data_IF_173496442479
#
_entry.id   IF_173496442479
#
_cell.length_a   1.000
_cell.length_b   1.000
_cell.length_c   1.000
_cell.angle_alpha   90.00
_cell.angle_beta   90.00
_cell.angle_gamma   90.00
#
_symmetry.space_group_name_H-M   'P 1'
#
loop_
_entity.id
_entity.type
_entity.pdbx_description
1 polymer ?
#
# COMPACT_ATOMS: atom_id res chain seq x y z
N UNK A 1 16.11 22.82 0.83
CA UNK A 1 16.03 22.04 2.24
C UNK A 1 14.47 20.97 1.69
N UNK A 2 15.00 19.35 2.23
CA UNK A 2 14.25 18.49 1.96
C UNK A 2 13.37 18.59 3.35
N UNK A 3 12.43 18.95 2.85
CA UNK A 3 11.04 18.56 3.51
C UNK A 3 11.50 17.39 4.55
N UNK A 4 11.13 17.37 5.96
CA UNK A 4 11.41 16.33 6.63
C UNK A 4 9.58 15.55 6.43
N UNK A 5 9.37 14.43 6.02
CA UNK A 5 8.65 13.57 6.43
C UNK A 5 7.82 13.56 7.50
N UNK A 6 6.51 13.78 7.62
CA UNK A 6 5.52 14.32 9.05
C UNK A 6 5.02 12.81 9.54
N UNK A 7 5.06 12.44 10.36
CA UNK A 7 4.77 11.35 11.06
C UNK A 7 3.71 11.00 10.16
N UNK A 8 2.63 10.99 9.82
CA UNK A 8 1.62 10.55 9.20
C UNK A 8 1.97 10.15 7.95
N UNK A 9 2.77 10.62 7.06
CA UNK A 9 3.35 10.48 5.92
C UNK A 9 3.86 8.75 6.33
N UNK A 10 4.54 8.78 7.13
CA UNK A 10 6.25 7.73 7.28
C UNK A 10 4.57 6.67 7.83
N UNK A 11 3.74 7.18 8.45
CA UNK A 11 2.73 5.67 8.71
C UNK A 11 1.81 5.43 7.46
N UNK A 12 1.11 6.08 7.06
CA UNK A 12 0.73 5.89 5.65
C UNK A 12 1.43 4.72 4.95
N UNK A 13 2.64 5.55 4.21
CA UNK A 13 3.69 4.62 3.50
C UNK A 13 3.78 3.55 4.00
N UNK A 14 3.92 3.20 5.31
CA UNK A 14 4.40 1.59 6.14
C UNK A 14 3.30 0.89 6.07
N UNK A 15 1.63 1.61 5.93
CA UNK A 15 1.15 0.83 5.44
C UNK A 15 0.16 0.32 4.08
N UNK A 16 0.90 1.49 3.19
CA UNK A 16 1.08 1.11 2.25
C UNK A 16 2.06 -0.21 1.83
N UNK A 17 3.44 -0.03 2.31
CA UNK A 17 3.96 -0.93 1.79
C UNK A 17 3.83 -2.19 1.98
N UNK A 18 3.10 -2.78 3.76
CA UNK A 18 2.91 -3.85 3.97
C UNK A 18 1.53 -4.24 3.00
N UNK A 19 0.51 -3.53 2.75
CA UNK A 19 -0.15 -3.96 1.88
C UNK A 19 0.20 -4.67 0.58
N UNK A 20 1.20 -4.11 -0.26
CA UNK A 20 1.67 -4.26 -1.48
C UNK A 20 2.84 -5.83 -0.80
N UNK A 21 3.23 -5.86 -0.01
CA UNK A 21 4.12 -6.65 0.50
C UNK A 21 3.05 -8.20 0.78
N UNK A 22 1.91 -7.43 0.91
CA UNK A 22 0.72 -8.92 1.39
C UNK A 22 0.14 -9.07 -0.09
N UNK A 23 -0.26 -8.82 -1.04
CA UNK A 23 -0.31 -8.51 -2.16
C UNK A 23 0.51 -9.30 -3.13
N UNK A 24 1.85 -9.06 -3.08
CA UNK A 24 2.49 -9.98 -3.60
C UNK A 24 2.98 -11.09 -2.81
N UNK A 25 2.81 -11.49 -1.64
CA UNK A 25 2.66 -12.61 -1.06
C UNK A 25 1.81 -13.77 -1.50
N UNK A 26 0.18 -13.01 -1.56
CA UNK A 26 -0.89 -13.62 -1.99
C UNK A 26 -0.92 -13.89 -3.93
N UNK A 27 -0.07 -12.91 -4.29
CA UNK A 27 -0.20 -13.57 -5.71
C UNK A 27 0.56 -14.63 -6.30
N UNK A 28 2.00 -14.53 -5.15
CA UNK A 28 2.43 -16.11 -5.34
C UNK A 28 2.36 -17.38 -4.72
N UNK A 29 1.28 -16.96 -3.82
CA UNK A 29 0.76 -18.54 -3.32
C UNK A 29 -0.35 -19.28 -4.47
N UNK A 30 -0.11 -20.59 -4.72
CA UNK A 30 -0.67 -21.68 -5.04
C UNK A 30 -2.14 -21.30 -4.81
N UNK A 31 -2.55 -21.27 -3.41
CA UNK A 31 -4.32 -20.45 -3.12
C UNK A 31 -4.71 -19.48 -3.74
N UNK A 32 -4.05 -18.80 -4.93
CA UNK A 32 -4.66 -17.41 -5.37
C UNK A 32 -5.97 -17.89 -6.17
N UNK A 33 -7.03 -17.05 -5.77
CA UNK A 33 -8.43 -16.63 -6.48
C UNK A 33 -8.82 -15.36 -6.63
N UNK A 34 -9.59 -15.43 -8.04
CA UNK A 34 -10.08 -14.05 -8.55
C UNK A 34 -10.66 -13.32 -7.14
N UNK A 35 -11.22 -14.01 -6.24
CA UNK A 35 -11.99 -13.12 -5.16
C UNK A 35 -11.32 -12.23 -4.18
N UNK A 36 -10.19 -13.35 -3.82
CA UNK A 36 -8.98 -12.80 -2.90
C UNK A 36 -8.12 -11.94 -3.09
N UNK A 37 -7.32 -11.82 -4.73
CA UNK A 37 -7.40 -11.11 -5.30
C UNK A 37 -8.07 -9.73 -5.77
N UNK A 38 -8.42 -9.67 -5.84
CA UNK A 38 -9.75 -8.28 -5.46
C UNK A 38 -9.75 -7.57 -3.99
N UNK A 39 -9.42 -8.73 -3.11
CA UNK A 39 -9.78 -8.09 -1.98
C UNK A 39 -8.23 -7.54 -1.70
N UNK A 40 -7.00 -7.81 -1.94
CA UNK A 40 -6.14 -7.13 -2.05
C UNK A 40 -5.60 -6.33 -2.32
N UNK A 41 -5.93 -6.25 -3.89
CA UNK A 41 -6.07 -5.09 -4.96
C UNK A 41 -6.66 -3.91 -4.37
N UNK A 42 -7.93 -3.82 -3.48
CA UNK A 42 -8.46 -3.33 -3.08
C UNK A 42 -7.90 -2.36 -1.61
N UNK A 43 -7.17 -3.21 -0.59
CA UNK A 43 -6.34 -3.12 0.35
C UNK A 43 -5.33 -1.89 -0.46
N UNK A 44 -4.70 -2.60 -1.34
CA UNK A 44 -3.65 -1.83 -1.81
C UNK A 44 -3.88 -0.42 -2.48
N UNK A 45 -5.20 -0.27 -3.02
CA UNK A 45 -5.84 1.03 -3.65
C UNK A 45 -6.30 1.53 -2.61
N UNK A 46 -6.69 1.05 -1.54
CA UNK A 46 -6.83 2.11 -0.18
C UNK A 46 -5.83 2.81 0.89
N UNK A 47 -4.57 2.05 0.93
CA UNK A 47 -3.63 2.36 1.37
C UNK A 47 -3.07 3.19 0.58
N UNK A 48 -2.77 3.17 -0.88
CA UNK A 48 -2.59 4.18 -1.89
C UNK A 48 -2.79 5.42 -2.11
N UNK A 49 -4.75 5.82 -1.76
CA UNK A 49 -5.34 7.02 -1.24
C UNK A 49 -5.23 7.26 -0.19
N UNK A 50 -4.90 6.77 1.11
CA UNK A 50 -4.46 7.38 2.40
C UNK A 50 -2.98 7.87 2.14
N UNK A 51 -1.92 7.19 1.26
CA UNK A 51 -0.52 7.62 1.33
C UNK A 51 -0.59 9.29 0.24
N UNK A 52 -1.37 9.16 -0.23
CA UNK A 52 -1.90 10.19 -1.37
C UNK A 52 -2.42 11.37 -0.54
N UNK A 53 -3.21 10.99 0.38
CA UNK A 53 -4.11 12.27 1.08
C UNK A 53 -2.90 13.02 2.16
N UNK A 54 -2.19 12.07 2.55
CA UNK A 54 -1.25 12.21 3.54
C UNK A 54 0.55 13.33 2.93
N UNK A 55 0.16 13.08 1.59
CA UNK A 55 1.43 13.91 0.77
C UNK A 55 2.15 13.45 -0.03
N UNK A 56 1.82 12.03 -0.06
CA UNK A 56 2.84 11.27 -0.28
C UNK A 56 3.02 10.85 -2.18
N UNK A 57 4.17 11.01 -2.58
CA UNK A 57 4.45 11.31 -4.10
C UNK A 57 4.54 9.55 -4.42
N UNK A 58 4.10 9.40 -5.80
CA UNK A 58 4.56 7.85 -6.34
C UNK A 58 5.45 7.22 -6.75
N UNK A 59 6.20 7.30 -6.25
CA UNK A 59 8.01 7.02 -5.92
C UNK A 59 7.88 5.95 -5.01
N UNK A 60 7.09 5.08 -4.52
CA UNK A 60 6.91 3.62 -4.28
C UNK A 60 6.77 1.80 -5.17
#
# INVERSE_FOLDING_TARGET
MKKRRTKEEIKTETALRFALAQEERYMGSVFVTSHGQRQHEEKVKAAYANYRKAGGTKDI
#
